data_IF_267993450271
#
_entry.id   IF_267993450271
#
_cell.length_a   1.000
_cell.length_b   1.000
_cell.length_c   1.000
_cell.angle_alpha   90.00
_cell.angle_beta   90.00
_cell.angle_gamma   90.00
#
_symmetry.space_group_name_H-M   'P 1'
#
loop_
_entity.id
_entity.type
_entity.pdbx_description
1 polymer ?
#
# COMPACT_ATOMS: atom_id res chain seq x y z
N UNK A 1 1.50 -8.34 -13.35
CA UNK A 1 0.63 -7.11 -14.48
C UNK A 1 -0.44 -6.88 -14.25
N UNK A 2 -1.23 -6.15 -13.07
CA UNK A 2 -2.75 -6.19 -13.19
C UNK A 2 -2.97 -4.69 -13.95
N UNK A 3 -4.06 -5.38 -14.68
CA UNK A 3 -4.64 -4.49 -16.02
C UNK A 3 -5.17 -3.12 -15.56
N UNK A 4 -4.68 -2.68 -14.23
CA UNK A 4 -5.51 -1.59 -13.26
C UNK A 4 -3.97 -0.40 -13.23
N UNK A 5 -2.77 -0.95 -13.51
CA UNK A 5 -1.51 0.16 -13.09
C UNK A 5 -1.40 1.22 -14.09
N UNK A 6 -1.80 2.18 -13.15
CA UNK A 6 -0.76 3.49 -14.25
C UNK A 6 0.01 3.85 -14.83
N UNK A 7 0.61 2.83 -15.77
CA UNK A 7 1.65 2.84 -16.54
C UNK A 7 2.10 3.92 -17.54
N UNK A 8 0.91 4.98 -17.76
CA UNK A 8 1.27 6.37 -18.25
C UNK A 8 2.07 7.43 -18.06
N UNK A 9 2.39 8.34 -18.47
CA UNK A 9 3.15 9.41 -18.55
C UNK A 9 2.44 10.67 -18.32
N UNK A 10 2.24 11.02 -17.38
CA UNK A 10 1.27 12.36 -17.41
C UNK A 10 2.04 13.69 -16.83
N UNK A 11 3.43 13.31 -16.33
CA UNK A 11 3.99 14.38 -15.99
C UNK A 11 5.57 14.88 -16.68
N UNK A 12 4.93 15.63 -17.69
CA UNK A 12 5.89 16.61 -19.03
C UNK A 12 6.87 17.08 -18.41
N UNK A 13 7.30 17.59 -17.29
CA UNK A 13 8.60 18.20 -16.80
C UNK A 13 9.62 18.27 -17.33
N UNK A 14 10.36 19.20 -18.11
CA UNK A 14 11.64 18.59 -18.08
C UNK A 14 12.79 18.24 -16.96
N UNK A 15 12.42 17.80 -15.63
CA UNK A 15 13.50 17.67 -14.67
C UNK A 15 14.02 16.39 -15.14
N UNK A 16 15.51 16.02 -14.53
CA UNK A 16 16.13 14.96 -14.18
C UNK A 16 15.65 13.93 -14.18
N UNK A 17 15.50 12.71 -15.27
CA UNK A 17 14.82 11.50 -14.68
C UNK A 17 15.46 10.98 -13.94
N UNK A 18 14.88 9.70 -13.07
CA UNK A 18 15.74 8.84 -11.90
C UNK A 18 16.98 7.94 -12.42
N UNK A 19 16.52 7.52 -14.01
CA UNK A 19 17.63 6.73 -14.38
C UNK A 19 19.00 7.38 -14.97
N UNK A 20 18.94 8.47 -15.13
CA UNK A 20 19.69 9.22 -15.19
C UNK A 20 20.73 9.71 -14.26
N UNK A 21 20.09 9.80 -12.88
CA UNK A 21 20.64 9.91 -11.85
C UNK A 21 21.74 8.68 -11.33
N UNK A 22 20.71 7.36 -11.84
CA UNK A 22 21.51 6.52 -11.27
C UNK A 22 22.49 5.91 -12.41
N UNK A 23 22.75 6.22 -13.31
CA UNK A 23 23.40 5.59 -14.57
C UNK A 23 24.96 6.96 -14.34
N UNK A 24 24.45 7.88 -13.85
CA UNK A 24 25.88 9.02 -13.71
C UNK A 24 26.20 8.50 -12.49
N UNK A 25 25.43 7.76 -11.42
CA UNK A 25 26.48 7.55 -9.81
C UNK A 25 27.17 6.14 -10.54
N UNK A 26 26.24 5.17 -11.33
CA UNK A 26 27.37 4.16 -11.70
C UNK A 26 27.92 3.99 -12.44
N UNK A 27 28.25 5.36 -13.33
CA UNK A 27 29.38 5.79 -14.68
C UNK A 27 30.42 5.96 -13.51
N UNK A 28 29.97 6.97 -12.73
CA UNK A 28 30.99 7.74 -11.80
C UNK A 28 31.69 6.35 -10.64
N UNK A 29 31.10 5.52 -10.29
CA UNK A 29 31.58 4.59 -9.91
C UNK A 29 32.51 3.65 -10.43
N UNK A 30 32.13 2.87 -11.99
CA UNK A 30 32.69 2.62 -12.39
C UNK A 30 33.99 3.26 -12.88
N UNK A 31 34.10 4.27 -13.01
CA UNK A 31 35.22 5.34 -12.97
C UNK A 31 36.16 5.77 -12.10
N UNK A 32 35.79 5.33 -10.96
CA UNK A 32 36.70 5.35 -9.60
C UNK A 32 37.33 4.10 -9.29
N UNK A 33 36.25 2.50 -9.67
CA UNK A 33 36.65 1.14 -9.41
C UNK A 33 37.57 0.97 -11.00
N UNK A 34 37.55 1.61 -12.11
CA UNK A 34 38.37 1.68 -13.15
C UNK A 34 39.59 2.23 -13.57
N UNK A 35 39.43 3.51 -12.78
CA UNK A 35 40.78 4.49 -12.39
C UNK A 35 41.92 3.77 -11.66
N UNK A 36 41.43 3.09 -10.21
CA UNK A 36 42.42 2.23 -9.89
C UNK A 36 42.77 1.07 -10.79
N UNK A 37 42.51 0.45 -11.61
CA UNK A 37 42.41 -0.89 -12.33
C UNK A 37 42.78 0.09 -13.67
N UNK A 38 43.21 1.20 -14.34
CA UNK A 38 43.71 1.72 -15.47
C UNK A 38 45.31 2.14 -15.04
N UNK A 39 45.91 1.37 -14.11
CA UNK A 39 47.61 1.28 -14.05
C UNK A 39 48.18 0.12 -14.24
N UNK A 40 47.18 -1.03 -14.53
CA UNK A 40 47.44 -2.16 -14.72
C UNK A 40 47.07 -2.83 -15.79
N UNK A 41 46.54 -2.31 -17.11
CA UNK A 41 45.82 -2.99 -17.49
C UNK A 41 46.69 -2.18 -19.47
N UNK A 42 48.23 -1.89 -19.59
CA UNK A 42 48.90 -1.90 -20.62
C UNK A 42 49.66 -3.49 -21.75
N UNK A 43 48.81 -4.37 -21.84
CA UNK A 43 49.19 -5.54 -22.28
C UNK A 43 48.00 -6.47 -22.74
N UNK A 44 48.15 -6.91 -23.59
CA UNK A 44 47.02 -8.20 -24.20
C UNK A 44 45.96 -7.49 -24.82
N UNK A 45 45.82 -7.16 -26.16
CA UNK A 45 45.43 -7.93 -27.29
C UNK A 45 43.87 -8.79 -27.19
N UNK A 46 42.96 -8.70 -27.73
CA UNK A 46 41.39 -9.66 -27.78
C UNK A 46 40.17 -8.99 -27.57
N UNK A 47 40.18 -8.82 -28.92
CA UNK A 47 38.47 -7.84 -29.18
C UNK A 47 36.98 -8.92 -29.16
N UNK A 48 37.15 -9.80 -27.69
CA UNK A 48 35.90 -10.39 -27.39
C UNK A 48 35.29 -9.92 -26.12
N UNK A 49 36.09 -9.06 -25.49
CA UNK A 49 35.12 -8.50 -24.22
C UNK A 49 34.01 -7.65 -24.45
N UNK A 50 34.21 -6.85 -25.87
CA UNK A 50 33.08 -6.06 -25.95
C UNK A 50 31.48 -6.45 -26.65
N UNK A 51 31.14 -7.55 -26.93
CA UNK A 51 29.96 -8.48 -27.26
C UNK A 51 29.10 -8.67 -25.96
N UNK A 52 29.63 -8.59 -24.73
CA UNK A 52 28.84 -9.47 -23.48
C UNK A 52 28.67 -8.41 -22.60
N UNK A 53 27.91 -7.32 -23.41
CA UNK A 53 27.16 -6.00 -22.04
C UNK A 53 26.09 -6.41 -22.48
N UNK A 54 25.38 -7.18 -21.28
CA UNK A 54 24.33 -7.12 -20.76
C UNK A 54 24.55 -7.57 -19.41
N UNK A 55 23.72 -6.29 -18.04
CA UNK A 55 23.78 -6.52 -16.91
C UNK A 55 23.71 -7.60 -16.79
N UNK A 56 24.66 -8.65 -16.21
CA UNK A 56 24.17 -9.94 -15.60
C UNK A 56 24.67 -9.59 -14.05
N UNK A 57 23.10 -9.07 -13.33
CA UNK A 57 23.21 -9.68 -12.28
C UNK A 57 22.57 -10.54 -11.96
N UNK A 58 22.84 -11.69 -12.07
CA UNK A 58 22.96 -13.22 -12.04
C UNK A 58 23.62 -13.95 -12.56
N UNK A 59 25.09 -13.89 -12.10
CA UNK A 59 25.67 -15.49 -12.45
C UNK A 59 26.75 -15.50 -11.31
N UNK A 60 26.45 -17.04 -10.95
CA UNK A 60 27.69 -18.24 -10.60
C UNK A 60 28.70 -17.43 -9.75
N UNK A 61 29.31 -17.24 -8.97
CA UNK A 61 30.28 -16.92 -8.06
C UNK A 61 30.92 -18.91 -8.05
N UNK A 62 32.06 -18.81 -8.88
CA UNK A 62 33.10 -19.71 -8.40
C UNK A 62 33.15 -19.89 -7.62
N UNK A 63 33.20 -21.37 -7.10
CA UNK A 63 33.60 -22.05 -5.66
C UNK A 63 35.79 -21.47 -5.81
N UNK A 64 35.18 -20.42 -4.72
CA UNK A 64 36.50 -20.40 -4.15
C UNK A 64 37.15 -21.46 -3.14
N UNK A 65 38.01 -22.07 -3.41
CA UNK A 65 38.73 -23.33 -2.60
C UNK A 65 38.96 -22.88 -1.13
N UNK A 66 37.92 -22.95 -0.46
CA UNK A 66 38.44 -23.10 1.04
C UNK A 66 39.84 -23.48 2.10
N UNK A 67 40.95 -22.66 1.54
CA UNK A 67 42.38 -22.96 2.41
C UNK A 67 41.86 -22.44 3.79
N UNK A 68 41.95 -23.51 4.20
CA UNK A 68 41.66 -23.83 6.10
C UNK A 68 42.98 -23.26 6.17
N UNK A 69 43.02 -21.55 6.83
CA UNK A 69 43.70 -20.90 7.83
C UNK A 69 42.69 -21.13 8.97
N UNK A 70 43.66 -22.07 10.03
CA UNK A 70 43.05 -22.30 11.58
C UNK A 70 43.54 -21.08 12.10
N UNK A 71 42.77 -20.03 12.25
CA UNK A 71 42.80 -18.77 13.18
C UNK A 71 41.53 -19.16 14.53
N UNK A 72 41.95 -19.12 15.61
CA UNK A 72 41.34 -18.89 16.83
C UNK A 72 41.28 -17.42 16.87
N UNK A 73 39.90 -17.08 16.32
CA UNK A 73 39.25 -15.80 16.62
C UNK A 73 37.75 -16.24 17.08
N UNK A 74 37.40 -16.20 18.08
CA UNK A 74 36.08 -15.86 18.44
C UNK A 74 35.38 -14.81 18.33
N UNK A 75 34.46 -15.09 17.64
CA UNK A 75 33.92 -13.54 16.78
C UNK A 75 32.95 -13.67 15.25
N UNK A 76 32.73 -15.32 14.90
CA UNK A 76 31.74 -15.52 13.49
C UNK A 76 30.59 -14.72 13.82
N UNK A 77 30.89 -14.01 12.51
CA UNK A 77 29.57 -13.21 12.43
C UNK A 77 28.47 -14.38 12.03
N UNK A 78 27.16 -14.40 12.61
CA UNK A 78 26.24 -15.38 11.89
C UNK A 78 25.86 -14.69 10.94
N UNK A 79 25.54 -15.43 10.33
CA UNK A 79 24.94 -15.09 8.38
C UNK A 79 23.46 -14.26 8.58
N UNK A 80 23.44 -13.13 8.20
CA UNK A 80 22.35 -12.56 8.40
C UNK A 80 21.11 -12.88 7.54
N UNK A 81 21.56 -14.13 6.79
CA UNK A 81 20.18 -15.18 6.31
C UNK A 81 20.36 -16.61 7.07
N UNK A 82 19.07 -16.80 7.40
CA UNK A 82 18.85 -18.06 7.83
C UNK A 82 18.55 -19.72 6.88
N UNK A 83 18.29 -19.05 5.77
CA UNK A 83 17.55 -20.05 5.26
C UNK A 83 17.86 -20.03 3.56
N UNK A 84 17.66 -21.31 2.87
CA UNK A 84 18.50 -21.04 1.55
C UNK A 84 17.90 -20.64 0.21
N UNK A 85 18.02 -19.76 -0.47
CA UNK A 85 17.01 -18.99 -1.40
C UNK A 85 16.50 -20.08 -2.48
N UNK A 86 15.14 -19.80 -2.58
CA UNK A 86 14.24 -20.48 -3.32
C UNK A 86 14.23 -20.14 -4.79
N UNK A 87 14.26 -21.38 -5.56
CA UNK A 87 14.21 -20.72 -7.15
C UNK A 87 12.85 -20.26 -7.98
N UNK A 88 13.42 -19.27 -8.79
CA UNK A 88 11.91 -18.44 -9.31
C UNK A 88 11.04 -19.70 -9.81
N UNK A 89 9.51 -19.36 -9.78
CA UNK A 89 8.73 -20.54 -10.74
C UNK A 89 8.05 -19.56 -11.09
N UNK A 90 6.94 -20.45 -12.00
CA UNK A 90 5.53 -19.65 -12.70
C UNK A 90 4.24 -20.88 -11.95
N UNK A 91 4.56 -21.86 -11.43
CA UNK A 91 3.51 -22.44 -10.50
C UNK A 91 2.48 -21.88 -9.82
N UNK A 92 1.41 -22.14 -9.85
CA UNK A 92 0.37 -21.61 -9.22
C UNK A 92 0.15 -21.93 -7.56
N UNK A 93 1.33 -21.96 -7.20
CA UNK A 93 1.53 -22.20 -5.32
C UNK A 93 2.80 -21.54 -4.70
N UNK A 94 2.60 -21.52 -3.58
CA UNK A 94 3.16 -21.11 -2.74
C UNK A 94 4.55 -22.04 -2.23
N UNK A 95 5.56 -21.46 -3.12
CA UNK A 95 6.78 -22.53 -2.38
C UNK A 95 7.98 -21.74 -1.50
N UNK A 96 8.06 -22.11 -0.84
CA UNK A 96 8.92 -21.32 0.97
C UNK A 96 9.90 -22.17 1.25
N UNK A 97 11.14 -21.79 1.87
CA UNK A 97 12.49 -22.71 2.10
C UNK A 97 12.43 -23.64 2.88
N UNK A 98 13.35 -24.78 2.75
CA UNK A 98 13.02 -25.65 3.49
C UNK A 98 13.20 -25.22 5.02
N UNK A 99 11.83 -26.52 5.23
CA UNK A 99 11.76 -25.60 7.20
C UNK A 99 10.43 -24.65 7.76
N UNK A 100 10.01 -24.39 6.31
CA UNK A 100 8.93 -23.35 6.80
C UNK A 100 7.77 -23.58 6.06
N UNK A 101 6.40 -23.00 6.03
CA UNK A 101 5.26 -23.58 6.36
C UNK A 101 4.68 -22.65 5.67
N UNK A 102 3.85 -22.03 5.09
CA UNK A 102 2.88 -21.14 4.47
C UNK A 102 0.97 -21.73 4.47
N UNK A 103 0.51 -20.61 5.41
CA UNK A 103 -1.10 -20.84 5.82
C UNK A 103 -1.72 -19.80 5.22
N UNK A 104 -2.97 -19.91 4.75
CA UNK A 104 -4.00 -19.17 4.77
C UNK A 104 -4.45 -18.23 6.05
N UNK A 105 -4.32 -17.04 6.33
CA UNK A 105 -4.95 -16.35 7.62
C UNK A 105 -6.51 -15.74 7.55
N UNK A 106 -6.34 -15.06 6.40
CA UNK A 106 -7.64 -15.03 5.67
C UNK A 106 -7.58 -14.04 4.43
N UNK A 107 -8.50 -14.75 3.57
CA UNK A 107 -8.90 -14.49 1.99
C UNK A 107 -10.02 -13.36 1.90
N UNK A 108 -10.01 -12.84 0.66
CA UNK A 108 -11.12 -12.40 0.05
C UNK A 108 -12.44 -12.64 0.50
N UNK A 109 -13.22 -12.16 0.43
CA UNK A 109 -15.05 -12.37 0.99
C UNK A 109 -15.25 -12.91 2.36
N UNK A 110 -13.89 -13.60 3.27
CA UNK A 110 -14.14 -13.79 4.60
C UNK A 110 -14.77 -12.73 5.56
N UNK A 111 -15.43 -12.97 6.35
CA UNK A 111 -15.72 -12.17 7.49
C UNK A 111 -15.26 -11.50 8.43
N UNK A 112 -14.76 -10.10 8.10
CA UNK A 112 -14.01 -9.71 9.66
C UNK A 112 -14.40 -9.76 10.72
N UNK A 113 -15.02 -10.49 11.31
CA UNK A 113 -15.24 -10.69 12.84
C UNK A 113 -16.70 -11.60 12.54
N UNK A 114 -17.93 -11.48 13.15
CA UNK A 114 -19.06 -12.09 12.83
C UNK A 114 -19.79 -11.71 11.52
N UNK A 115 -20.23 -12.43 10.96
CA UNK A 115 -20.80 -11.91 9.67
C UNK A 115 -21.14 -13.01 8.74
N UNK A 116 -21.85 -12.10 7.64
CA UNK A 116 -22.17 -13.44 5.83
C UNK A 116 -20.86 -14.03 5.59
N UNK A 117 -20.91 -15.82 5.49
CA UNK A 117 -20.02 -16.37 4.73
C UNK A 117 -19.33 -16.03 3.41
N UNK A 118 -18.53 -16.04 2.65
CA UNK A 118 -18.26 -15.92 1.08
C UNK A 118 -19.21 -17.15 0.49
N UNK A 119 -19.37 -16.40 -0.45
CA UNK A 119 -20.19 -17.82 -1.30
C UNK A 119 -19.25 -17.39 -3.06
N UNK A 120 -19.06 -18.39 -2.98
CA UNK A 120 -17.84 -18.93 -4.37
C UNK A 120 -19.02 -18.55 -5.73
N UNK A 121 -19.99 -18.32 -5.39
CA UNK A 121 -20.58 -18.23 -6.84
C UNK A 121 -21.04 -16.54 -6.80
N UNK A 122 -19.95 -15.68 -5.83
CA UNK A 122 -20.01 -14.27 -6.04
C UNK A 122 -21.47 -13.79 -6.04
N UNK A 123 -22.39 -14.19 -5.62
CA UNK A 123 -23.85 -14.08 -5.29
C UNK A 123 -23.75 -13.21 -3.65
N UNK A 124 -22.82 -12.71 -2.90
CA UNK A 124 -23.28 -12.08 -2.11
C UNK A 124 -23.57 -10.59 -2.26
N UNK A 125 -23.98 -10.00 -1.34
CA UNK A 125 -24.13 -8.26 -1.66
C UNK A 125 -23.56 -7.64 -1.38
N UNK A 126 -23.73 -6.80 -1.90
CA UNK A 126 -23.04 -5.10 -0.99
C UNK A 126 -23.17 -4.80 0.04
N UNK A 127 -24.38 -5.36 1.00
CA UNK A 127 -24.16 -5.06 2.35
C UNK A 127 -23.46 -6.25 3.22
N UNK A 128 -23.67 -6.95 1.98
CA UNK A 128 -22.67 -8.51 2.99
C UNK A 128 -21.09 -8.27 2.83
N UNK A 129 -20.79 -7.73 1.75
CA UNK A 129 -19.06 -7.31 1.49
C UNK A 129 -18.77 -6.13 2.21
N UNK A 130 -19.76 -5.49 2.78
CA UNK A 130 -19.27 -4.30 3.71
C UNK A 130 -18.86 -4.78 5.01
N UNK A 131 -19.06 -5.85 4.93
CA UNK A 131 -18.82 -7.10 6.61
C UNK A 131 -17.52 -8.06 5.71
N UNK A 132 -17.30 -7.79 4.92
CA UNK A 132 -16.16 -9.22 4.32
C UNK A 132 -15.03 -8.29 4.36
N UNK A 133 -13.51 -8.96 4.24
CA UNK A 133 -12.76 -8.75 4.00
C UNK A 133 -12.73 -8.68 2.66
N UNK A 134 -11.76 -7.32 2.02
CA UNK A 134 -12.08 -6.49 0.57
C UNK A 134 -11.17 -7.52 -0.61
N UNK A 135 -10.96 -7.07 -1.59
CA UNK A 135 -10.33 -7.67 -2.42
C UNK A 135 -8.73 -7.50 -2.81
N UNK A 136 -8.25 -8.12 -3.45
CA UNK A 136 -6.71 -7.15 -3.77
C UNK A 136 -6.01 -6.77 -2.44
N UNK A 137 -5.80 -7.47 -1.52
CA UNK A 137 -5.10 -7.12 -0.32
C UNK A 137 -3.68 -6.70 -0.24
N UNK A 138 -3.64 -5.35 0.28
CA UNK A 138 -2.03 -4.91 -0.22
C UNK A 138 -1.59 -4.42 1.47
N UNK A 139 -1.34 -2.96 1.30
CA UNK A 139 -0.25 -2.69 2.65
C UNK A 139 -0.71 -3.28 3.53
N UNK A 140 0.20 -3.60 4.41
CA UNK A 140 -0.61 -4.31 5.94
C UNK A 140 0.26 -4.21 7.08
N UNK A 141 -0.17 -3.58 8.42
CA UNK A 141 0.28 -4.02 9.57
C UNK A 141 -0.37 -4.43 10.56
N UNK A 142 0.72 -5.17 11.30
CA UNK A 142 0.26 -5.59 12.98
C UNK A 142 0.26 -4.45 14.10
N UNK A 143 -0.95 -4.26 15.07
CA UNK A 143 -0.82 -3.91 15.96
C UNK A 143 -1.03 -4.38 17.00
N UNK A 144 -0.28 -4.32 17.55
CA UNK A 144 0.07 -5.38 19.57
C UNK A 144 -0.67 -4.98 20.10
N UNK A 145 -1.75 -5.97 20.85
CA UNK A 145 -2.87 -5.50 21.72
C UNK A 145 -2.56 -6.29 23.12
N UNK A 146 -1.49 -7.34 23.36
CA UNK A 146 -1.14 -8.16 24.25
C UNK A 146 0.25 -8.71 23.71
N UNK A 147 1.68 -8.34 23.96
CA UNK A 147 2.54 -8.47 23.42
C UNK A 147 2.61 -8.78 21.88
N UNK A 148 3.84 -9.85 21.73
CA UNK A 148 3.61 -9.95 19.94
C UNK A 148 2.45 -11.59 19.74
N UNK A 149 1.63 -11.77 20.76
CA UNK A 149 0.54 -12.75 20.59
C UNK A 149 -0.92 -12.65 20.26
N UNK A 150 -1.38 -11.54 20.50
CA UNK A 150 -2.81 -10.65 20.05
C UNK A 150 -2.07 -9.10 19.76
N UNK A 151 -2.94 -9.25 18.38
CA UNK A 151 -2.70 -7.92 18.33
C UNK A 151 -4.14 -7.84 16.75
N UNK A 152 -3.96 -6.66 16.15
CA UNK A 152 -4.69 -6.19 15.03
C UNK A 152 -4.01 -6.32 13.59
N UNK A 153 -4.57 -6.60 12.63
CA UNK A 153 -4.19 -6.83 11.35
C UNK A 153 -5.00 -5.56 10.47
N UNK A 154 -4.53 -4.70 10.05
CA UNK A 154 -4.92 -3.74 9.31
C UNK A 154 -4.51 -3.55 8.01
N UNK A 155 -5.05 -3.65 7.20
CA UNK A 155 -4.49 -3.68 5.34
C UNK A 155 -5.49 -3.66 4.59
N UNK A 156 -4.69 -2.85 3.70
CA UNK A 156 -5.57 -2.48 2.46
C UNK A 156 -6.16 -3.21 1.56
N UNK A 157 -7.24 -3.10 0.86
CA UNK A 157 -7.72 -3.62 -0.41
C UNK A 157 -8.24 -2.65 -1.00
N UNK A 158 -6.94 -2.18 -2.25
CA UNK A 158 -6.95 -1.54 -3.22
C UNK A 158 -7.46 -1.56 -4.60
N UNK A 159 -8.34 -2.95 -4.74
CA UNK A 159 -8.96 -2.58 -6.33
C UNK A 159 -9.64 -3.77 -5.87
N UNK A 160 -10.95 -3.90 -7.28
CA UNK A 160 -11.41 -5.09 -7.15
C UNK A 160 -11.24 -5.32 -9.31
N UNK A 161 -11.27 -6.82 -9.09
CA UNK A 161 -11.65 -7.57 -10.76
C UNK A 161 -13.19 -7.97 -10.41
N UNK A 162 -14.09 -6.94 -11.31
CA UNK A 162 -15.60 -6.89 -11.47
C UNK A 162 -15.58 -7.63 -11.79
N UNK A 163 -14.99 -8.69 -12.79
CA UNK A 163 -15.48 -9.72 -13.68
C UNK A 163 -15.73 -11.06 -12.69
N UNK A 164 -15.41 -11.12 -11.53
CA UNK A 164 -15.19 -11.93 -10.67
C UNK A 164 -16.06 -11.39 -9.62
N UNK A 165 -16.45 -10.45 -9.17
CA UNK A 165 -17.26 -9.63 -7.91
C UNK A 165 -18.42 -9.94 -8.22
N UNK A 166 -19.20 -10.23 -9.21
CA UNK A 166 -20.51 -10.46 -9.71
C UNK A 166 -20.75 -12.14 -10.33
N UNK A 167 -22.01 -12.66 -9.77
CA UNK A 167 -22.49 -13.99 -10.89
C UNK A 167 -22.63 -13.59 -12.57
N UNK A 168 -22.97 -12.53 -13.12
CA UNK A 168 -22.99 -12.60 -14.54
C UNK A 168 -22.12 -11.18 -14.95
N UNK A 169 -20.61 -11.13 -13.86
CA UNK A 169 -20.01 -10.20 -14.39
C UNK A 169 -19.94 -8.95 -14.64
N UNK A 170 -19.65 -8.28 -15.31
CA UNK A 170 -19.65 -6.95 -15.43
C UNK A 170 -21.29 -6.31 -16.24
N UNK A 171 -21.38 -7.51 -17.21
CA UNK A 171 -22.76 -7.22 -17.82
C UNK A 171 -24.25 -6.59 -16.83
N UNK A 172 -25.53 -6.13 -17.24
CA UNK A 172 -26.14 -5.78 -16.48
C UNK A 172 -25.92 -4.54 -15.20
N UNK A 173 -24.94 -3.45 -15.22
CA UNK A 173 -24.35 -2.88 -14.64
C UNK A 173 -25.46 -1.87 -13.61
N UNK A 174 -25.67 -1.94 -12.05
CA UNK A 174 -26.46 -1.63 -11.58
C UNK A 174 -25.71 -0.94 -10.19
N UNK A 175 -26.74 0.25 -9.77
CA UNK A 175 -26.11 0.18 -8.20
C UNK A 175 -25.85 -0.29 -7.47
N UNK A 176 -26.03 -1.58 -7.13
CA UNK A 176 -26.21 -2.38 -6.34
C UNK A 176 -24.41 -2.66 -6.19
N UNK A 177 -24.42 -3.15 -7.61
CA UNK A 177 -22.90 -3.51 -8.06
C UNK A 177 -21.66 -2.30 -7.82
N UNK A 178 -22.19 -1.75 -8.42
CA UNK A 178 -21.14 -0.08 -8.12
C UNK A 178 -20.95 0.24 -5.98
N UNK A 179 -22.22 -0.16 -5.30
CA UNK A 179 -21.71 -0.28 -4.17
C UNK A 179 -21.16 -1.50 -3.22
N UNK A 180 -21.28 -2.79 -4.13
CA UNK A 180 -20.52 -3.56 -4.10
C UNK A 180 -19.30 -3.73 -4.22
N UNK A 181 -18.89 -2.88 -5.62
CA UNK A 181 -17.50 -3.03 -6.07
C UNK A 181 -16.81 -2.04 -5.13
N UNK A 182 -17.19 -0.82 -4.49
CA UNK A 182 -16.92 0.20 -3.65
C UNK A 182 -16.47 -0.15 -2.65
N UNK A 183 -17.62 -1.16 -2.17
CA UNK A 183 -17.67 -2.15 -0.71
C UNK A 183 -16.42 -2.93 -0.36
N UNK A 184 -15.83 -3.60 -1.90
CA UNK A 184 -14.54 -4.56 -1.72
C UNK A 184 -13.49 -3.75 -1.38
N UNK A 185 -13.21 -2.14 -1.81
CA UNK A 185 -11.93 -1.44 -2.08
C UNK A 185 -12.08 -1.02 -0.28
N UNK A 186 -10.74 -0.29 -0.20
CA UNK A 186 -10.40 0.16 1.40
C UNK A 186 -9.46 -0.56 2.04
N UNK A 187 -9.67 -0.18 3.50
CA UNK A 187 -8.90 -1.14 4.49
C UNK A 187 -9.83 -2.16 5.47
N UNK A 188 -9.46 -3.41 5.44
CA UNK A 188 -9.79 -4.56 6.30
C UNK A 188 -9.18 -4.26 7.91
N UNK A 189 -9.71 -4.46 8.91
CA UNK A 189 -8.92 -4.76 10.53
C UNK A 189 -9.71 -5.66 11.00
N UNK A 190 -8.91 -6.75 11.26
CA UNK A 190 -9.36 -8.14 12.43
C UNK A 190 -8.05 -8.25 13.18
N UNK A 191 -9.30 -8.65 14.43
CA UNK A 191 -8.32 -9.14 15.50
C UNK A 191 -7.30 -10.83 15.15
N UNK A 192 -6.34 -10.70 15.66
CA UNK A 192 -5.63 -11.76 15.44
C UNK A 192 -4.87 -12.27 16.39
N UNK A 193 -5.09 -13.48 17.10
CA UNK A 193 -4.28 -14.64 18.53
C UNK A 193 -3.60 -15.64 18.07
N UNK A 194 -2.87 -15.77 18.49
CA UNK A 194 -1.58 -16.91 18.39
C UNK A 194 -2.17 -17.89 19.33
N UNK A 195 -2.31 -19.26 18.94
CA UNK A 195 -2.85 -20.61 19.95
C UNK A 195 -1.88 -20.41 21.03
N UNK A 196 -2.22 -20.21 22.19
CA UNK A 196 -1.03 -20.17 23.23
C UNK A 196 -1.00 -21.60 24.24
N UNK A 197 -2.19 -22.53 23.65
CA UNK A 197 -2.12 -23.66 24.32
C UNK A 197 -2.97 -23.71 25.72
N UNK A 198 -3.70 -23.23 25.89
CA UNK A 198 -4.53 -23.35 27.42
C UNK A 198 -5.76 -24.09 27.31
N UNK A 199 -6.55 -24.47 28.83
CA UNK A 199 -7.20 -25.54 28.50
C UNK A 199 -8.52 -25.28 27.93
N UNK A 200 -8.92 -23.84 27.76
CA UNK A 200 -9.46 -23.79 26.74
C UNK A 200 -9.35 -23.80 24.98
N UNK A 201 -8.46 -24.24 24.77
CA UNK A 201 -8.13 -24.25 23.80
C UNK A 201 -7.68 -25.77 23.22
N UNK A 202 -8.43 -26.73 23.85
CA UNK A 202 -9.24 -28.18 23.72
C UNK A 202 -9.24 -28.41 22.28
N UNK A 203 -8.47 -28.81 21.58
CA UNK A 203 -8.14 -29.33 19.96
C UNK A 203 -7.48 -28.64 18.78
N UNK A 204 -6.89 -27.27 19.40
CA UNK A 204 -5.79 -26.71 18.47
C UNK A 204 -4.56 -26.44 18.55
N UNK A 205 -3.82 -26.54 17.33
CA UNK A 205 -2.11 -27.05 17.60
C UNK A 205 -1.50 -25.87 18.23
N UNK A 206 -0.52 -25.55 18.80
CA UNK A 206 0.30 -24.71 19.53
C UNK A 206 0.93 -23.99 18.29
N UNK A 207 0.90 -22.45 18.20
CA UNK A 207 1.61 -21.62 17.58
C UNK A 207 0.93 -21.16 16.31
N UNK A 208 -0.02 -21.58 15.78
CA UNK A 208 -0.95 -20.92 14.70
C UNK A 208 -1.39 -19.92 14.84
N UNK A 209 -1.94 -19.08 14.12
CA UNK A 209 -2.94 -17.37 14.31
C UNK A 209 -4.09 -17.76 13.82
N UNK A 210 -4.77 -17.32 14.29
CA UNK A 210 -6.69 -17.56 14.30
C UNK A 210 -6.71 -16.08 14.21
N UNK A 211 -8.01 -15.88 13.62
CA UNK A 211 -8.77 -14.42 13.42
C UNK A 211 -9.55 -14.70 14.71
N UNK A 212 -9.37 -13.79 15.48
CA UNK A 212 -10.46 -13.63 16.82
C UNK A 212 -11.94 -13.53 15.82
N UNK A 213 -13.15 -14.11 16.37
CA UNK A 213 -14.17 -13.77 15.71
C UNK A 213 -15.06 -13.95 17.37
N UNK A 214 -16.27 -13.58 17.69
CA UNK A 214 -16.58 -12.30 17.48
C UNK A 214 -14.94 -11.51 17.69
N UNK A 215 -14.46 -10.46 17.14
CA UNK A 215 -13.73 -9.27 17.65
C UNK A 215 -14.87 -7.97 17.79
N UNK A 216 -14.20 -6.94 18.55
CA UNK A 216 -14.85 -5.79 18.83
C UNK A 216 -14.12 -4.68 18.04
N UNK A 217 -12.97 -5.13 17.63
CA UNK A 217 -12.11 -4.12 17.21
C UNK A 217 -12.00 -3.85 15.21
N UNK A 218 -12.58 -5.06 15.35
CA UNK A 218 -12.68 -5.63 13.07
C UNK A 218 -13.88 -4.68 12.46
N UNK A 219 -13.25 -3.91 11.62
CA UNK A 219 -14.10 -3.30 10.95
C UNK A 219 -13.61 -3.00 9.04
N UNK A 220 -14.43 -2.85 8.25
CA UNK A 220 -14.29 -2.27 7.42
C UNK A 220 -14.24 -0.67 7.05
N UNK A 221 -13.40 -0.42 6.44
CA UNK A 221 -13.23 1.26 5.87
C UNK A 221 -13.48 1.07 4.12
N UNK A 222 -14.64 1.48 3.33
CA UNK A 222 -14.73 1.37 1.92
C UNK A 222 -15.26 2.34 1.75
N UNK A 223 -14.90 2.92 0.16
CA UNK A 223 -15.35 3.26 -1.01
C UNK A 223 -16.53 4.02 -0.44
N UNK A 224 -17.81 3.75 0.47
CA UNK A 224 -18.70 3.92 1.00
C UNK A 224 -18.64 4.91 2.84
N UNK A 225 -17.56 4.60 3.32
CA UNK A 225 -17.57 5.27 4.61
C UNK A 225 -17.23 6.50 4.96
N UNK A 226 -18.10 7.56 5.78
CA UNK A 226 -17.94 8.99 6.15
C UNK A 226 -16.06 8.87 6.51
N UNK A 227 -15.53 9.80 5.66
CA UNK A 227 -14.03 10.00 5.79
C UNK A 227 -13.87 11.92 6.31
N UNK A 228 -13.73 12.20 7.22
CA UNK A 228 -13.21 13.68 7.50
C UNK A 228 -12.02 14.04 6.91
N UNK A 229 -11.97 15.42 6.28
CA UNK A 229 -11.08 15.79 5.19
C UNK A 229 -10.26 16.94 6.64
N UNK A 230 -8.91 16.45 6.88
CA UNK A 230 -8.14 17.25 7.68
C UNK A 230 -6.39 18.22 7.23
N UNK A 231 -6.62 19.10 7.68
CA UNK A 231 -5.47 19.68 7.38
C UNK A 231 -5.70 20.84 6.38
N UNK A 232 -4.57 21.95 6.15
CA UNK A 232 -4.99 22.88 5.25
C UNK A 232 -5.65 23.47 4.03
N UNK A 233 -6.40 22.09 3.62
CA UNK A 233 -6.66 21.68 2.39
C UNK A 233 -8.57 21.81 2.28
N UNK A 234 -8.83 21.95 4.24
CA UNK A 234 -9.80 21.26 4.35
C UNK A 234 -10.98 22.48 3.67
N UNK A 235 -11.92 22.31 3.34
CA UNK A 235 -13.06 23.47 3.41
C UNK A 235 -12.38 24.74 2.40
N UNK A 236 -11.00 24.21 1.42
CA UNK A 236 -10.79 25.07 0.14
C UNK A 236 -12.19 24.65 -0.79
N UNK A 237 -12.49 25.69 -1.80
CA UNK A 237 -13.24 25.33 -2.53
C UNK A 237 -13.83 24.61 -3.68
N UNK A 238 -12.58 24.01 -3.68
CA UNK A 238 -12.03 22.83 -5.13
C UNK A 238 -12.16 21.31 -4.11
N UNK A 239 -12.44 21.40 -2.87
CA UNK A 239 -13.24 20.40 -2.24
C UNK A 239 -14.54 20.26 -2.35
N UNK A 240 -15.18 21.25 -2.26
CA UNK A 240 -16.83 21.15 -2.52
C UNK A 240 -17.57 20.81 -3.26
N UNK A 241 -18.65 19.89 -3.15
CA UNK A 241 -19.48 19.50 -3.97
C UNK A 241 -20.89 19.32 -3.97
N UNK A 242 -22.00 18.83 -4.46
CA UNK A 242 -23.11 19.12 -4.40
C UNK A 242 -23.95 18.36 -3.16
N UNK A 243 -22.67 16.86 -2.87
CA UNK A 243 -23.40 16.88 -1.40
C UNK A 243 -22.73 16.91 -0.30
N UNK A 244 -21.33 17.45 -0.52
CA UNK A 244 -20.60 18.56 0.57
C UNK A 244 -20.52 19.61 0.47
N UNK A 245 -21.42 20.73 0.44
CA UNK A 245 -21.29 22.18 0.32
C UNK A 245 -20.15 22.24 1.44
N UNK A 246 -19.67 21.97 2.26
CA UNK A 246 -18.47 22.26 3.30
C UNK A 246 -17.25 22.45 2.72
N UNK A 247 -16.67 21.14 1.97
CA UNK A 247 -15.68 20.58 1.50
C UNK A 247 -14.74 20.07 2.79
N UNK A 248 -15.39 19.36 3.96
CA UNK A 248 -14.82 19.23 4.91
C UNK A 248 -14.75 17.33 4.99
N UNK A 249 -15.90 16.84 4.16
CA UNK A 249 -15.71 15.14 4.69
C UNK A 249 -16.50 14.47 3.21
N UNK A 250 -16.03 13.47 2.88
CA UNK A 250 -15.82 13.19 2.03
C UNK A 250 -16.58 11.27 1.95
N UNK A 251 -17.37 10.56 1.49
CA UNK A 251 -17.09 9.08 1.13
C UNK A 251 -16.33 8.18 0.29
N UNK A 252 -15.53 7.92 1.67
CA UNK A 252 -15.11 6.52 1.30
C UNK A 252 -13.47 6.83 1.26
N UNK A 253 -12.93 5.74 0.80
CA UNK A 253 -11.12 5.85 0.35
C UNK A 253 -11.10 4.92 -0.74
N UNK A 254 -10.27 5.25 -1.43
CA UNK A 254 -9.92 4.24 -2.93
C UNK A 254 -8.83 4.08 -2.92
N UNK A 255 -8.21 3.01 -4.10
CA UNK A 255 -7.11 2.73 -4.59
C UNK A 255 -5.71 2.58 -3.24
N UNK A 256 -6.84 1.88 -2.27
CA UNK A 256 -5.48 1.75 -0.95
C UNK A 256 -4.53 0.81 -1.47
N UNK A 257 -3.05 1.37 -2.21
CA UNK A 257 -2.22 0.74 -2.33
C UNK A 257 -1.06 0.13 -1.43
N UNK A 258 -0.22 1.38 -0.74
CA UNK A 258 0.46 0.43 0.85
C UNK A 258 0.27 1.30 1.78
N UNK A 259 1.30 1.40 2.83
CA UNK A 259 1.01 1.80 4.28
C UNK A 259 1.93 2.56 4.57
N UNK A 260 1.53 2.93 5.70
CA UNK A 260 2.31 3.59 6.57
C UNK A 260 1.66 3.15 8.26
N UNK A 261 2.34 3.93 9.07
CA UNK A 261 2.25 3.79 10.59
C UNK A 261 2.64 4.71 11.36
N UNK A 262 2.32 5.17 12.36
CA UNK A 262 2.45 6.15 13.55
C UNK A 262 2.88 5.62 14.18
N UNK A 263 3.79 6.31 15.25
CA UNK A 263 4.43 6.14 16.73
C UNK A 263 3.15 6.36 17.63
N UNK A 264 2.72 6.94 17.55
CA UNK A 264 0.93 7.10 18.12
C UNK A 264 -0.25 6.04 17.68
N UNK A 265 -0.02 5.40 17.14
CA UNK A 265 -0.84 3.71 17.08
C UNK A 265 -1.74 4.00 16.00
N UNK A 266 -1.39 5.10 14.95
CA UNK A 266 -2.51 4.88 13.77
C UNK A 266 -1.93 4.31 12.57
N UNK A 267 -2.51 3.81 11.55
CA UNK A 267 -2.52 3.41 10.19
C UNK A 267 -2.39 4.51 9.17
N UNK A 268 -1.81 4.63 8.07
CA UNK A 268 -1.84 5.23 7.08
C UNK A 268 -2.27 4.87 6.09
N UNK A 269 -3.46 4.57 5.34
CA UNK A 269 -3.92 4.46 4.32
C UNK A 269 -3.40 4.92 2.79
N UNK A 270 -2.94 4.74 1.46
CA UNK A 270 -2.65 5.77 1.03
C UNK A 270 -3.38 5.22 -0.39
N UNK A 271 -3.49 6.38 -0.87
CA UNK A 271 -4.28 6.42 -2.28
C UNK A 271 -3.55 6.63 -3.27
N UNK A 272 -3.99 5.78 -4.04
CA UNK A 272 -2.56 5.76 -5.14
C UNK A 272 -3.49 5.69 -6.54
N UNK A 273 -3.59 4.66 -7.62
CA UNK A 273 -4.24 5.15 -8.66
C UNK A 273 -5.81 5.70 -8.68
N UNK A 274 -5.95 6.55 -7.83
CA UNK A 274 -7.71 7.15 -7.27
C UNK A 274 -7.63 7.60 -8.80
N UNK A 275 -7.05 8.08 -9.94
CA UNK A 275 -7.71 8.78 -11.12
C UNK A 275 -8.57 7.54 -11.91
N UNK A 276 -8.01 6.30 -12.15
CA UNK A 276 -8.78 5.17 -12.98
C UNK A 276 -10.33 5.49 -12.77
N UNK A 277 -10.77 5.19 -11.18
CA UNK A 277 -11.96 5.59 -11.15
C UNK A 277 -13.02 6.67 -11.68
N UNK A 278 -12.51 8.00 -12.07
CA UNK A 278 -13.03 9.09 -12.58
C UNK A 278 -13.20 8.89 -14.04
N UNK A 279 -14.13 9.76 -14.74
CA UNK A 279 -14.36 10.00 -16.48
C UNK A 279 -14.70 11.28 -16.54
N UNK A 280 -13.94 11.51 -17.63
CA UNK A 280 -14.11 13.04 -17.74
C UNK A 280 -14.24 12.86 -19.59
N UNK A 281 -15.48 12.81 -20.09
CA UNK A 281 -15.98 13.24 -21.66
C UNK A 281 -15.68 14.26 -21.82
N UNK A 282 -15.92 15.34 -21.44
CA UNK A 282 -15.47 16.84 -21.84
C UNK A 282 -13.82 17.29 -21.72
N UNK A 283 -13.64 18.60 -22.47
CA UNK A 283 -12.36 18.88 -22.69
C UNK A 283 -11.23 18.74 -21.36
N UNK A 284 -10.90 18.44 -20.78
CA UNK A 284 -9.23 18.00 -19.68
C UNK A 284 -9.27 19.16 -19.20
N UNK A 285 -8.93 19.73 -17.52
CA UNK A 285 -8.36 20.92 -17.17
C UNK A 285 -6.69 20.42 -17.15
N UNK A 286 -5.96 21.43 -16.89
CA UNK A 286 -4.38 21.30 -16.88
C UNK A 286 -4.21 20.49 -15.78
N UNK A 287 -5.09 20.45 -14.51
CA UNK A 287 -5.00 19.80 -13.47
C UNK A 287 -5.25 18.06 -13.74
N UNK A 288 -6.71 17.97 -14.36
CA UNK A 288 -7.32 16.75 -14.94
C UNK A 288 -6.22 16.12 -15.65
N UNK A 289 -5.26 16.90 -16.25
CA UNK A 289 -4.34 15.82 -17.68
C UNK A 289 -3.34 16.09 -16.42
N UNK A 290 -2.34 16.50 -15.03
CA UNK A 290 -2.09 16.19 -14.94
C UNK A 290 -1.88 14.86 -13.64
N UNK A 291 -3.44 14.90 -13.74
CA UNK A 291 -3.35 13.44 -12.63
C UNK A 291 -4.00 12.62 -13.57
N UNK A 292 -3.83 12.49 -14.82
CA UNK A 292 -3.77 11.26 -15.70
C UNK A 292 -5.87 11.06 -15.51
N UNK A 293 -6.80 11.73 -15.92
CA UNK A 293 -7.79 11.83 -15.51
C UNK A 293 -8.24 11.63 -16.90
N UNK A 294 -8.43 10.52 -17.60
CA UNK A 294 -9.43 10.18 -18.80
C UNK A 294 -10.92 9.82 -19.07
N UNK A 295 -11.06 10.32 -20.60
CA UNK A 295 -12.51 9.04 -20.47
C UNK A 295 -12.73 7.99 -20.48
N UNK A 296 -11.73 7.07 -20.43
CA UNK A 296 -11.69 6.04 -20.29
C UNK A 296 -11.08 5.20 -19.20
N UNK A 297 -11.23 6.24 -17.97
CA UNK A 297 -10.03 5.90 -16.86
C UNK A 297 -9.65 4.36 -17.04
N UNK A 298 -9.99 3.17 -15.67
CA UNK A 298 -9.56 1.70 -15.80
C UNK A 298 -10.96 1.24 -15.65
N UNK A 299 -12.22 1.41 -17.05
CA UNK A 299 -12.66 0.30 -16.76
C UNK A 299 -13.97 0.24 -15.82
N UNK A 300 -13.76 0.73 -15.10
CA UNK A 300 -14.59 0.60 -13.96
C UNK A 300 -16.04 1.66 -14.36
N UNK A 301 -16.94 0.69 -14.18
CA UNK A 301 -18.55 1.24 -14.28
C UNK A 301 -18.96 2.15 -13.35
N UNK A 302 -18.78 2.76 -12.55
CA UNK A 302 -19.00 3.24 -11.33
C UNK A 302 -20.16 4.31 -11.73
N UNK A 303 -19.74 5.14 -12.81
CA UNK A 303 -20.14 6.47 -13.36
C UNK A 303 -21.21 6.60 -13.91
N UNK A 304 -21.37 5.15 -14.41
CA UNK A 304 -22.32 4.69 -15.01
C UNK A 304 -23.79 5.02 -14.10
N UNK A 305 -23.77 4.63 -12.90
CA UNK A 305 -24.93 4.96 -11.68
C UNK A 305 -24.67 5.38 -10.85
N UNK A 306 -23.32 6.03 -10.41
CA UNK A 306 -23.03 7.18 -9.14
C UNK A 306 -22.64 8.44 -9.79
N UNK A 307 -22.85 9.39 -10.05
CA UNK A 307 -22.49 10.85 -10.59
C UNK A 307 -21.57 11.18 -10.10
N UNK A 308 -21.00 10.68 -8.51
CA UNK A 308 -19.52 11.35 -8.24
C UNK A 308 -18.28 10.83 -9.24
N UNK A 309 -18.37 9.98 -10.09
CA UNK A 309 -17.68 9.70 -10.55
C UNK A 309 -17.38 10.25 -12.12
N UNK A 310 -18.32 10.90 -12.49
CA UNK A 310 -18.59 11.90 -13.52
C UNK A 310 -18.16 12.93 -13.41
N UNK A 311 -17.23 13.77 -13.93
CA UNK A 311 -15.93 14.89 -13.68
C UNK A 311 -16.65 15.84 -14.28
N UNK A 312 -17.61 15.74 -15.58
CA UNK A 312 -18.95 16.61 -15.76
C UNK A 312 -19.58 17.01 -15.43
N UNK A 313 -20.58 16.52 -14.09
CA UNK A 313 -20.67 16.80 -13.28
C UNK A 313 -20.68 16.35 -12.19
N UNK A 314 -19.65 16.26 -11.43
CA UNK A 314 -18.81 16.85 -9.88
C UNK A 314 -17.53 17.26 -10.07
N UNK A 315 -17.52 17.95 -10.93
CA UNK A 315 -15.67 18.32 -11.28
C UNK A 315 -14.62 18.49 -9.96
N UNK A 316 -15.02 18.70 -8.47
CA UNK A 316 -14.45 18.42 -7.73
C UNK A 316 -14.41 17.18 -7.00
N UNK A 317 -14.84 16.56 -7.16
CA UNK A 317 -14.78 15.08 -6.68
C UNK A 317 -13.28 14.31 -6.58
N UNK A 318 -12.76 14.50 -7.85
CA UNK A 318 -11.42 14.13 -7.63
C UNK A 318 -10.54 13.88 -6.92
N UNK A 319 -10.59 15.86 -6.76
CA UNK A 319 -10.13 16.39 -5.60
C UNK A 319 -9.73 16.06 -4.63
N UNK A 320 -10.89 15.16 -3.68
CA UNK A 320 -11.22 15.09 -2.28
C UNK A 320 -10.41 13.30 -2.19
N UNK A 321 -9.39 12.79 -3.40
CA UNK A 321 -9.12 11.67 -3.17
C UNK A 321 -7.33 12.08 -3.56
N UNK A 322 -6.69 10.70 -3.61
CA UNK A 322 -5.27 11.12 -3.72
C UNK A 322 -4.46 11.53 -2.27
N UNK A 323 -5.10 10.93 -1.00
CA UNK A 323 -4.68 11.76 -0.19
C UNK A 323 -4.46 10.75 1.18
N UNK A 324 -3.16 10.44 1.88
CA UNK A 324 -2.57 9.80 3.05
C UNK A 324 -4.36 10.00 3.98
N UNK A 325 -4.61 8.49 4.22
CA UNK A 325 -5.83 8.32 5.26
C UNK A 325 -5.68 7.70 6.63
N UNK A 326 -5.54 8.63 7.75
CA UNK A 326 -5.12 8.12 9.06
C UNK A 326 -6.43 7.88 9.43
N UNK A 327 -5.92 6.50 10.37
CA UNK A 327 -6.91 5.28 10.81
C UNK A 327 -6.64 5.46 12.28
N UNK A 328 -7.42 5.13 13.37
CA UNK A 328 -7.62 4.49 14.67
C UNK A 328 -7.99 3.27 14.68
N UNK A 329 -6.88 2.31 14.99
CA UNK A 329 -7.20 0.94 14.56
C UNK A 329 -8.18 0.43 15.92
N UNK A 330 -7.77 0.58 16.96
CA UNK A 330 -8.23 0.49 18.34
C UNK A 330 -9.54 1.27 18.67
N UNK A 331 -10.35 1.99 17.75
CA UNK A 331 -11.08 2.77 18.05
C UNK A 331 -11.88 2.84 16.34
N UNK A 332 -13.11 1.78 17.04
CA UNK A 332 -14.15 0.73 15.29
C UNK A 332 -14.52 1.69 15.14
N UNK A 333 -15.33 2.94 15.78
CA UNK A 333 -15.96 3.53 15.90
C UNK A 333 -15.85 4.95 15.21
N UNK A 334 -14.34 5.14 15.39
CA UNK A 334 -13.58 6.36 14.97
C UNK A 334 -13.38 6.77 13.53
N UNK A 335 -14.23 8.02 13.04
CA UNK A 335 -14.04 8.73 11.60
C UNK A 335 -12.50 8.99 11.12
N UNK A 336 -12.13 8.16 9.94
CA UNK A 336 -11.10 7.81 9.39
C UNK A 336 -10.95 9.51 9.00
N UNK A 337 -9.91 10.83 8.58
CA UNK A 337 -9.24 11.32 8.35
C UNK A 337 -8.19 11.50 7.03
N UNK A 338 -8.71 12.06 5.90
CA UNK A 338 -7.38 12.21 5.13
C UNK A 338 -6.80 13.72 5.72
N UNK A 339 -5.32 13.63 5.33
CA UNK A 339 -4.41 14.06 6.06
C UNK A 339 -3.45 14.96 4.78
N UNK A 340 -4.56 16.66 4.33
CA UNK A 340 -3.99 17.35 3.26
C UNK A 340 -2.83 17.86 3.54
N UNK A 341 -2.27 18.18 4.48
CA UNK A 341 -0.93 17.90 4.60
C UNK A 341 0.46 17.64 4.38
N UNK A 342 -0.18 16.40 4.30
CA UNK A 342 0.98 15.48 3.19
C UNK A 342 0.94 15.72 1.54
N UNK A 343 -0.12 16.64 1.03
CA UNK A 343 -0.05 16.31 -0.19
C UNK A 343 -1.04 15.83 -0.86
N UNK A 344 -1.67 15.86 -1.67
CA UNK A 344 -2.75 15.10 -2.98
C UNK A 344 -1.31 14.52 -3.92
N UNK A 345 -1.37 13.38 -4.47
CA UNK A 345 -0.30 12.56 -5.10
C UNK A 345 -1.38 10.78 -5.36
N UNK A 346 -0.55 10.20 -5.79
CA UNK A 346 -0.76 8.77 -6.26
C UNK A 346 -0.09 7.94 -5.24
N UNK A 347 -0.02 8.08 -3.44
CA UNK A 347 0.66 7.83 -2.54
C UNK A 347 1.01 6.17 -2.62
N UNK A 348 2.27 5.38 -2.90
CA UNK A 348 2.74 4.43 -2.74
C UNK A 348 3.25 4.48 -1.31
N UNK A 349 2.69 4.79 -0.33
CA UNK A 349 3.14 4.74 1.38
C UNK A 349 3.45 5.99 1.48
N UNK A 350 3.56 5.36 3.10
CA UNK A 350 3.54 6.57 4.05
C UNK A 350 4.72 6.42 5.04
N UNK A 351 5.96 6.85 5.08
CA UNK A 351 7.10 6.19 5.75
C UNK A 351 7.59 7.09 6.85
N UNK A 352 6.79 6.77 8.27
CA UNK A 352 6.75 7.76 9.51
C UNK A 352 8.51 7.23 10.13
N UNK A 353 8.66 8.28 9.72
CA UNK A 353 10.36 8.38 11.06
C UNK A 353 10.30 9.66 11.82
N UNK A 354 10.98 9.11 12.75
CA UNK A 354 11.42 10.49 13.58
C UNK A 354 12.91 11.31 13.71
N UNK A 355 12.75 12.31 13.40
CA UNK A 355 14.38 13.26 13.46
C UNK A 355 14.69 13.10 14.50
N UNK A 356 16.44 13.72 14.61
CA UNK A 356 17.12 13.26 15.68
C UNK A 356 16.80 14.12 16.79
N UNK A 357 15.92 15.52 16.41
CA UNK A 357 15.75 16.98 16.99
C UNK A 357 13.73 16.11 17.15
N UNK A 358 13.43 15.29 17.18
CA UNK A 358 12.34 14.13 17.94
C UNK A 358 10.97 14.87 16.90
N UNK A 359 11.30 15.06 15.82
CA UNK A 359 9.96 15.67 14.66
C UNK A 359 10.32 14.57 14.16
N UNK A 360 8.14 14.72 13.67
CA UNK A 360 8.59 13.57 12.63
C UNK A 360 8.31 13.94 11.18
N UNK A 361 8.78 13.08 10.38
CA UNK A 361 8.92 13.13 8.81
C UNK A 361 8.12 12.09 8.17
N UNK A 362 7.38 12.52 7.73
CA UNK A 362 6.90 10.80 6.16
C UNK A 362 7.42 11.13 5.46
N UNK A 363 8.04 10.23 4.66
CA UNK A 363 8.63 10.20 3.20
C UNK A 363 7.15 9.14 2.51
N UNK A 364 7.37 10.06 1.32
CA UNK A 364 5.63 9.40 0.46
C UNK A 364 6.23 9.40 -0.95
N UNK A 365 5.90 8.42 -1.74
CA UNK A 365 6.23 8.23 -3.36
C UNK A 365 5.24 8.48 -4.07
N UNK A 366 5.33 9.18 -5.45
CA UNK A 366 4.08 9.40 -6.15
C UNK A 366 4.73 8.40 -7.35
N UNK A 367 3.92 7.17 -7.65
CA UNK A 367 3.92 5.81 -8.23
C UNK A 367 3.40 6.38 -9.36
N UNK A 368 3.97 7.23 -10.28
CA UNK A 368 3.83 7.57 -11.78
C UNK A 368 5.50 7.70 -12.30
N UNK A 369 5.12 7.33 -13.62
CA UNK A 369 6.13 7.55 -14.55
C UNK A 369 6.34 9.18 -14.16
N UNK A 370 7.74 9.19 -13.96
CA UNK A 370 8.46 10.58 -14.33
C UNK A 370 8.01 11.88 -12.76
N UNK A 371 7.18 10.82 -11.86
CA UNK A 371 7.06 11.43 -10.69
C UNK A 371 8.00 11.55 -9.94
N UNK A 372 7.55 12.06 -8.40
CA UNK A 372 8.62 12.20 -7.49
C UNK A 372 8.30 11.26 -6.11
N UNK A 373 9.40 11.87 -5.19
CA UNK A 373 9.32 11.39 -3.71
C UNK A 373 9.31 12.81 -3.36
N UNK A 374 8.67 12.74 -2.12
CA UNK A 374 8.27 13.91 -1.32
C UNK A 374 8.64 13.24 0.76
N UNK A 375 8.69 14.59 1.16
CA UNK A 375 9.15 14.50 2.11
C UNK A 375 8.54 15.70 2.96
N UNK A 376 7.54 15.51 4.26
CA UNK A 376 7.02 16.18 4.66
C UNK A 376 7.59 16.38 6.46
N UNK A 377 7.82 17.43 6.91
CA UNK A 377 8.39 17.72 8.54
C UNK A 377 7.12 18.25 9.19
N UNK A 378 7.32 18.11 10.21
CA UNK A 378 5.72 18.08 11.27
C UNK A 378 6.44 19.43 12.13
N UNK A 379 5.78 20.17 12.35
CA UNK A 379 5.91 21.93 12.18
C UNK A 379 6.44 22.68 13.95
N UNK A 380 5.18 21.57 14.63
CA UNK A 380 5.15 21.90 16.11
C UNK A 380 6.09 21.25 16.82
N UNK A 381 7.23 20.46 16.75
CA UNK A 381 8.02 19.83 17.88
C UNK A 381 7.58 19.51 18.93
N UNK A 382 6.17 19.49 18.66
CA UNK A 382 5.36 18.82 19.94
C UNK A 382 4.84 17.39 19.49
N UNK A 383 5.74 16.31 20.05
CA UNK A 383 5.51 14.89 20.01
C UNK A 383 3.85 14.35 20.34
N UNK A 384 3.18 14.08 19.52
CA UNK A 384 2.01 13.30 19.66
C UNK A 384 2.27 12.52 20.50
N UNK A 385 1.21 11.97 21.48
CA UNK A 385 1.55 10.96 22.74
C UNK A 385 1.60 9.62 21.84
N UNK A 386 2.54 9.02 22.33
CA UNK A 386 2.98 7.49 21.61
C UNK A 386 1.94 6.89 22.54
N UNK A 387 1.48 5.87 22.29
CA UNK A 387 0.57 4.68 22.69
C UNK A 387 1.42 3.75 23.03
N UNK A 388 2.00 4.04 24.50
CA UNK A 388 3.08 3.43 25.25
C UNK A 388 3.29 3.69 26.59
N UNK A 389 2.91 4.80 26.64
CA UNK A 389 2.74 5.97 28.55
C UNK A 389 1.70 6.81 28.28
N UNK A 390 0.71 6.16 29.09
CA UNK A 390 -0.54 6.95 30.17
C UNK A 390 -0.41 8.45 30.23
N UNK A 391 -0.88 8.92 28.65
CA UNK A 391 -1.47 10.79 29.22
C UNK A 391 -1.88 10.88 27.81
N UNK A 392 -3.28 11.45 27.87
CA UNK A 392 -3.99 12.00 27.61
C UNK A 392 -3.54 13.23 26.34
N UNK A 393 -3.65 13.70 25.25
CA UNK A 393 -4.44 14.48 24.60
C UNK A 393 -4.32 14.29 23.05
N UNK A 394 -5.14 15.11 22.86
CA UNK A 394 -5.41 14.58 21.34
C UNK A 394 -5.22 15.99 20.22
N UNK A 395 -4.81 15.64 19.10
CA UNK A 395 -4.18 16.80 18.10
C UNK A 395 -2.72 17.30 17.52
N UNK A 396 -2.22 16.17 16.86
CA UNK A 396 -0.93 16.62 16.17
C UNK A 396 -0.67 15.65 14.81
N UNK A 397 -1.66 16.40 13.24
CA UNK A 397 -0.93 16.56 12.25
C UNK A 397 -2.12 16.62 11.61
#
# INVERSE_FOLDING_TARGET
>A
MSIIDDEGVSNTSGNEHFQDIVDTRLSRRNFLTGGLATAAAVSLSGVEALLNAVPAAAQEIEEAEDTDVRGEGRGGQRPMLGFESVAVSSADEIVVPKGYTAEVLIAWGDPVSNGPAFKQDASNTAEEQARQWGMHNDGIVYFPIVRSQRGLIVQNNEYTDDGLLFPDGVNNWTAEKTKKSLNAHGVSIIEVAKRIGFHFDLGRRRGKWDVVRPSRFARRITGMTPIDIGGPAAGDSRLVTSDDPTGTRVRGTLNNCAMGYTPWGTYLACEENFNGYFRKNGPQTTMEKRYGITAAGFGYLWHTTDKRFRVDEEPNEPNRFGWVVEIDPFKPHSTPVKRTALGRLKHEGAWVQEARNGRVVVYMGDDERNEYIYGAVEKSGVRPPVRGGWSKRQGAV
#
